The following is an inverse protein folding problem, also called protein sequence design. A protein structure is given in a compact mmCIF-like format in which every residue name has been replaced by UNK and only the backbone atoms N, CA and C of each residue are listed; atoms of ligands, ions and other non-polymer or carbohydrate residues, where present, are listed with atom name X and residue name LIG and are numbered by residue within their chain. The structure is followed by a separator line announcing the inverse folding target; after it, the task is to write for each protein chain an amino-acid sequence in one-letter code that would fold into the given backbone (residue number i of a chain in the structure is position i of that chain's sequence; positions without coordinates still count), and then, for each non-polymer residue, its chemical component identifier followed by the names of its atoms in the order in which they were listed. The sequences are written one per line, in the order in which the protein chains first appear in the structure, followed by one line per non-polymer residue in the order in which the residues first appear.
data_IF_724466033801
#
_entry.id   IF_724466033801
#
_cell.length_a   1.000
_cell.length_b   1.000
_cell.length_c   1.000
_cell.angle_alpha   90.00
_cell.angle_beta   90.00
_cell.angle_gamma   90.00
#
_symmetry.space_group_name_H-M   'P 1'
#
loop_
_entity.id
_entity.type
_entity.pdbx_description
1 polymer ?
#
# COMPACT_ATOMS: atom_id res chain seq x y z
N UNK A 1 9.67 -9.69 -2.36
CA UNK A 1 10.08 -8.15 -1.67
C UNK A 1 8.79 -7.74 -1.10
N UNK A 2 8.92 -7.10 0.40
CA UNK A 2 7.95 -7.39 1.55
C UNK A 2 6.88 -6.17 0.76
N UNK A 3 5.77 -6.64 0.27
CA UNK A 3 4.47 -5.32 -0.07
C UNK A 3 3.49 -5.10 0.68
N UNK A 4 3.62 -5.53 1.69
CA UNK A 4 2.75 -5.20 2.86
C UNK A 4 3.51 -4.66 3.89
N UNK A 5 2.88 -3.61 4.93
CA UNK A 5 3.06 -2.96 5.99
C UNK A 5 2.07 -2.72 6.96
N UNK A 6 2.39 -3.15 8.44
CA UNK A 6 1.68 -3.32 9.46
C UNK A 6 2.27 -1.74 10.22
N UNK A 7 1.39 -1.19 10.90
CA UNK A 7 2.14 -0.41 12.24
C UNK A 7 0.94 -0.08 13.19
N UNK A 8 1.18 1.14 14.09
CA UNK A 8 0.44 1.43 14.63
C UNK A 8 0.82 2.83 14.50
N UNK A 9 -0.42 3.64 14.62
CA UNK A 9 -0.28 5.31 14.97
C UNK A 9 -2.26 5.52 15.48
N UNK A 10 -1.54 6.99 16.16
CA UNK A 10 -2.68 8.12 16.30
C UNK A 10 -3.11 9.14 15.56
N UNK A 11 -2.61 9.13 14.26
CA UNK A 11 -2.87 10.18 13.26
C UNK A 11 -4.63 9.94 12.47
N UNK A 12 -4.81 8.93 12.85
CA UNK A 12 -6.46 8.65 12.31
C UNK A 12 -7.11 8.65 13.74
N UNK A 13 -8.40 8.38 13.59
CA UNK A 13 -9.31 7.47 14.52
C UNK A 13 -9.55 6.34 13.45
N UNK A 14 -9.91 4.98 14.62
CA UNK A 14 -10.37 3.71 13.91
C UNK A 14 -11.85 4.52 13.35
N UNK A 15 -12.03 3.63 12.18
CA UNK A 15 -13.49 4.16 11.21
C UNK A 15 -14.38 3.35 12.01
N UNK A 16 -15.79 4.21 12.14
CA UNK A 16 -16.60 3.51 12.68
C UNK A 16 -17.74 2.79 11.82
N UNK A 17 -17.36 3.02 10.63
CA UNK A 17 -18.23 2.10 9.36
C UNK A 17 -17.58 1.76 9.11
N UNK A 18 -17.51 0.05 8.57
CA UNK A 18 -16.73 -0.28 7.67
C UNK A 18 -16.48 0.00 6.18
N UNK A 19 -17.52 0.97 5.60
CA UNK A 19 -17.48 1.27 4.48
C UNK A 19 -16.12 3.05 4.42
N UNK A 20 -16.08 3.11 5.81
CA UNK A 20 -14.81 4.17 5.99
C UNK A 20 -13.46 3.62 5.82
N UNK A 21 -13.11 2.17 5.77
CA UNK A 21 -12.66 1.27 6.25
C UNK A 21 -11.05 1.75 5.44
N UNK A 22 -10.15 2.49 6.03
CA UNK A 22 -8.62 3.02 4.99
C UNK A 22 -8.58 4.52 4.39
N UNK A 23 -9.86 5.12 4.57
CA UNK A 23 -9.65 6.31 3.84
C UNK A 23 -9.00 7.56 4.45
N UNK A 24 -9.25 7.56 5.80
CA UNK A 24 -8.70 8.76 6.39
C UNK A 24 -6.67 8.37 6.05
N UNK A 25 -6.29 6.97 6.25
CA UNK A 25 -4.94 6.59 5.86
C UNK A 25 -4.80 6.34 4.38
N UNK A 26 -5.28 6.13 2.96
CA UNK A 26 -5.60 6.55 1.90
C UNK A 26 -5.26 8.16 2.08
N UNK A 27 -5.88 9.04 2.14
CA UNK A 27 -5.88 10.22 1.73
C UNK A 27 -4.41 11.08 2.43
N UNK A 28 -4.47 10.60 3.49
CA UNK A 28 -2.65 10.85 4.50
C UNK A 28 -1.76 10.81 3.50
N UNK A 29 -1.87 9.45 2.68
CA UNK A 29 -0.50 9.01 2.13
C UNK A 29 -0.70 9.34 0.90
N UNK A 30 -1.72 10.07 0.34
CA UNK A 30 -1.71 10.44 -1.56
C UNK A 30 -0.96 11.70 -1.08
N UNK A 31 -1.56 12.77 -0.03
CA UNK A 31 -0.91 13.80 0.49
C UNK A 31 0.99 14.05 1.00
N UNK A 32 1.42 12.31 1.53
CA UNK A 32 3.02 12.64 1.88
C UNK A 32 3.45 11.70 0.89
N UNK A 33 2.91 11.04 -0.59
CA UNK A 33 3.38 10.80 -1.64
C UNK A 33 4.35 11.71 -2.80
N UNK A 34 4.95 11.07 -3.18
CA UNK A 34 6.21 12.49 -4.33
C UNK A 34 4.62 12.99 -5.23
N UNK A 35 4.88 14.07 -4.87
CA UNK A 35 3.86 14.47 -6.38
C UNK A 35 4.13 14.11 -7.68
N UNK A 36 5.23 13.52 -8.27
CA UNK A 36 5.55 12.91 -9.39
C UNK A 36 4.63 11.58 -9.46
N UNK A 37 3.91 11.02 -8.72
CA UNK A 37 3.21 9.79 -8.85
C UNK A 37 1.83 10.43 -9.46
N UNK A 38 1.45 11.25 -9.03
CA UNK A 38 0.17 11.96 -9.30
C UNK A 38 -0.84 10.71 -8.16
N UNK A 39 -0.28 10.38 -7.25
CA UNK A 39 -1.38 9.59 -6.64
C UNK A 39 -2.78 10.37 -5.65
N UNK A 40 -4.41 9.26 -6.34
CA UNK A 40 -5.47 9.77 -5.67
C UNK A 40 -6.09 8.67 -4.80
N UNK A 41 -6.85 8.87 -4.19
CA UNK A 41 -7.63 8.22 -3.39
C UNK A 41 -9.20 7.81 -4.17
N UNK A 42 -9.60 6.92 -4.28
CA UNK A 42 -10.38 6.21 -4.25
C UNK A 42 -11.27 5.21 -4.01
N UNK A 43 -12.81 5.37 -3.41
CA UNK A 43 -13.60 4.71 -2.16
C UNK A 43 -13.95 3.72 -3.18
N UNK A 44 -14.11 2.63 -3.10
CA UNK A 44 -14.49 1.42 -3.35
C UNK A 44 -15.43 0.65 -2.47
N UNK A 45 -16.27 -0.54 -3.06
CA UNK A 45 -17.15 -1.27 -2.17
C UNK A 45 -16.78 -1.93 -1.07
N UNK A 46 -15.44 -2.69 -0.99
CA UNK A 46 -15.02 -3.18 -0.04
C UNK A 46 -13.44 -2.00 0.82
N UNK A 47 -13.71 -0.93 0.46
CA UNK A 47 -12.35 0.03 0.80
C UNK A 47 -11.72 0.75 0.64
N UNK A 48 -10.61 1.65 0.94
CA UNK A 48 -9.88 2.53 0.07
C UNK A 48 -9.41 2.25 -0.94
N UNK A 49 -8.56 2.74 -2.20
CA UNK A 49 -7.28 2.36 -2.78
C UNK A 49 -6.39 3.64 -3.41
N UNK A 50 -5.55 3.59 -3.71
CA UNK A 50 -4.81 4.81 -4.08
C UNK A 50 -4.70 4.34 -5.52
N UNK A 51 -4.83 5.22 -6.50
CA UNK A 51 -4.06 4.95 -7.94
C UNK A 51 -3.15 5.86 -8.30
N UNK A 52 -2.27 6.01 -9.44
CA UNK A 52 -1.66 6.20 -9.68
C UNK A 52 -1.82 7.12 -11.48
N UNK A 53 -2.44 8.24 -11.57
CA UNK A 53 -2.24 8.78 -12.58
C UNK A 53 -0.95 9.21 -13.30
N UNK A 54 0.24 9.18 -13.20
CA UNK A 54 1.46 9.33 -13.87
C UNK A 54 1.38 8.05 -14.67
N UNK A 55 2.02 8.81 -16.21
CA UNK A 55 1.87 7.99 -17.35
C UNK A 55 2.45 6.81 -17.07
N UNK A 56 3.40 6.56 -16.22
CA UNK A 56 4.58 5.20 -16.23
C UNK A 56 3.87 4.54 -15.09
N UNK A 57 3.44 5.17 -14.16
CA UNK A 57 2.78 4.12 -12.72
C UNK A 57 0.87 3.48 -13.03
N UNK A 58 0.47 4.55 -14.21
CA UNK A 58 -0.90 3.79 -14.14
C UNK A 58 -0.63 3.29 -15.42
N UNK A 59 -0.05 3.04 -16.28
CA UNK A 59 -0.19 1.74 -16.98
C UNK A 59 0.82 0.31 -16.65
N UNK A 60 1.24 0.51 -14.95
CA UNK A 60 2.07 -0.86 -14.51
C UNK A 60 0.56 -1.06 -13.34
N UNK A 61 -0.31 -0.41 -13.75
CA UNK A 61 -1.37 -1.33 -13.10
C UNK A 61 -1.51 -1.11 -11.39
N UNK A 62 -0.57 -0.53 -10.72
CA UNK A 62 -0.31 -0.80 -9.28
C UNK A 62 -0.98 -0.14 -8.75
N UNK A 63 -1.83 -0.62 -7.61
CA UNK A 63 -2.57 -0.17 -6.76
C UNK A 63 -2.19 0.05 -5.54
N UNK A 64 -2.59 0.76 -4.42
CA UNK A 64 -2.18 0.43 -3.06
C UNK A 64 -3.64 0.39 -2.40
N UNK A 65 -3.73 -0.79 -1.51
CA UNK A 65 -4.53 -0.59 -0.47
C UNK A 65 -4.89 -0.21 1.04
N UNK A 66 -5.59 0.87 1.12
CA UNK A 66 -5.26 1.07 2.71
C UNK A 66 -6.46 0.17 3.67
N UNK A 67 -5.95 0.16 5.19
CA UNK A 67 -7.10 -0.46 6.17
C UNK A 67 -6.60 -0.29 7.35
N UNK A 68 -7.57 -0.31 8.56
CA UNK A 68 -7.65 -0.21 9.38
C UNK A 68 -7.90 -1.81 9.77
N UNK A 69 -7.28 -2.40 10.59
CA UNK A 69 -6.92 -3.91 11.19
C UNK A 69 -7.71 -4.16 12.77
N UNK A 70 -7.50 -3.43 13.80
CA UNK A 70 -7.51 -3.66 14.90
C UNK A 70 -6.80 -2.68 15.57
N UNK A 71 -7.91 -1.96 17.05
CA UNK A 71 -7.37 -0.75 17.67
C UNK A 71 -6.49 0.14 17.29
N UNK A 72 -5.33 0.79 17.56
CA UNK A 72 -4.64 1.57 16.82
C UNK A 72 -3.87 1.09 15.65
N UNK A 73 -4.02 -0.40 14.80
CA UNK A 73 -3.25 -1.37 13.72
C UNK A 73 -3.58 -0.52 12.42
N UNK A 74 -2.66 0.10 11.49
CA UNK A 74 -3.39 0.08 10.26
C UNK A 74 -2.10 -0.79 9.20
N UNK A 75 -2.60 -1.01 8.15
CA UNK A 75 -2.23 -1.72 7.16
C UNK A 75 -2.36 -1.36 5.75
N UNK A 76 -1.27 -1.17 5.14
CA UNK A 76 -0.83 -0.49 3.39
C UNK A 76 -0.54 -1.58 2.76
N UNK A 77 -1.12 -2.24 2.06
CA UNK A 77 -0.71 -3.62 0.49
C UNK A 77 -0.42 -2.58 -0.80
N UNK A 78 0.42 -3.02 -1.29
CA UNK A 78 0.81 -2.86 -2.35
C UNK A 78 0.74 -3.78 -3.51
N UNK A 79 0.14 -4.24 -4.30
CA UNK A 79 -0.91 -5.07 -5.53
C UNK A 79 0.12 -4.47 -6.64
N UNK A 80 0.20 -5.61 -7.76
CA UNK A 80 -0.31 -5.51 -8.93
C UNK A 80 -1.65 -6.14 -9.56
N UNK A 81 -2.38 -4.91 -10.32
CA UNK A 81 -3.48 -5.98 -10.41
C UNK A 81 -3.59 -5.92 -11.81
N UNK A 82 -3.61 -7.41 -12.42
CA UNK A 82 -3.42 -8.35 -13.04
C UNK A 82 -4.67 -8.68 -13.66
N UNK A 83 -5.29 -8.33 -15.14
CA UNK A 83 -6.06 -8.83 -15.76
C UNK A 83 -6.34 -10.17 -16.18
N UNK A 84 -7.05 -10.34 -16.20
CA UNK A 84 -7.32 -11.60 -17.08
C UNK A 84 -6.50 -12.04 -18.18
N UNK A 85 -6.59 -10.98 -19.20
CA UNK A 85 -6.10 -10.77 -20.37
C UNK A 85 -3.65 -11.17 -19.84
N UNK A 86 -3.43 -10.20 -19.31
CA UNK A 86 -2.52 -9.90 -18.71
C UNK A 86 -1.75 -11.61 -18.40
N UNK A 87 -2.41 -12.05 -17.53
CA UNK A 87 -2.33 -13.42 -17.43
C UNK A 87 -1.94 -14.10 -18.63
N UNK A 88 -2.78 -14.44 -19.39
CA UNK A 88 -2.71 -14.94 -20.89
C UNK A 88 -1.67 -14.81 -21.65
N UNK A 89 -1.62 -13.10 -21.45
CA UNK A 89 -0.43 -12.63 -22.31
C UNK A 89 0.97 -12.95 -21.38
N UNK A 90 1.36 -13.34 -20.26
CA UNK A 90 2.21 -13.06 -19.63
C UNK A 90 2.78 -12.09 -19.65
N UNK A 91 2.26 -10.72 -19.40
CA UNK A 91 2.96 -9.72 -19.23
C UNK A 91 3.45 -10.18 -17.78
N UNK A 92 4.83 -9.20 -17.81
CA UNK A 92 5.88 -8.77 -17.01
C UNK A 92 5.13 -8.42 -15.61
N UNK A 93 6.14 -8.05 -14.51
CA UNK A 93 5.46 -7.78 -13.36
C UNK A 93 6.22 -6.40 -13.37
N UNK A 94 5.65 -4.95 -13.23
CA UNK A 94 6.41 -4.21 -13.18
C UNK A 94 7.26 -3.56 -12.25
N UNK A 95 8.34 -4.48 -12.11
CA UNK A 95 9.19 -4.56 -10.38
C UNK A 95 9.66 -3.34 -9.83
N UNK A 96 10.58 -2.90 -10.97
CA UNK A 96 10.54 -1.76 -11.20
C UNK A 96 9.96 -0.59 -10.35
N UNK A 97 8.84 -0.60 -11.24
CA UNK A 97 7.57 0.99 -10.53
C UNK A 97 7.37 0.04 -9.38
N UNK A 98 7.09 -1.17 -9.05
CA UNK A 98 6.67 -1.83 -7.41
C UNK A 98 7.41 -1.39 -6.40
N UNK A 99 8.89 -1.58 -6.83
CA UNK A 99 10.03 -1.14 -5.67
C UNK A 99 10.12 -0.03 -5.13
N UNK A 100 9.81 0.97 -6.64
CA UNK A 100 9.76 2.63 -6.28
C UNK A 100 8.60 2.90 -5.41
N UNK A 101 7.54 2.90 -5.80
CA UNK A 101 6.26 2.64 -4.93
C UNK A 101 6.50 2.36 -3.31
N UNK A 102 7.16 1.36 -3.16
CA UNK A 102 7.26 0.85 -1.58
C UNK A 102 8.38 1.44 -1.49
N UNK A 103 9.35 1.67 -2.04
CA UNK A 103 10.60 2.62 -0.97
C UNK A 103 9.95 4.10 -0.86
N UNK A 104 9.09 4.44 -1.72
CA UNK A 104 8.44 5.62 -0.82
C UNK A 104 7.67 5.66 -0.08
N UNK A 105 6.49 4.29 0.06
CA UNK A 105 5.91 4.00 1.34
C UNK A 105 6.96 3.89 2.20
N UNK A 106 8.05 3.01 2.30
CA UNK A 106 8.88 2.21 3.04
C UNK A 106 9.38 3.91 3.94
N UNK A 107 9.94 5.12 3.24
CA UNK A 107 10.44 6.16 3.82
C UNK A 107 9.17 6.98 4.45
N UNK A 108 7.39 6.58 3.94
CA UNK A 108 7.08 7.78 4.39
C UNK A 108 6.64 7.20 5.73
N UNK A 109 6.38 5.82 5.96
CA UNK A 109 6.05 5.58 7.42
C UNK A 109 7.01 5.50 7.98
N UNK A 110 8.54 5.44 7.85
CA UNK A 110 9.72 5.28 8.40
C UNK A 110 10.29 6.36 9.20
N UNK A 111 9.86 7.46 8.54
CA UNK A 111 9.95 9.12 8.76
C UNK A 111 8.83 9.99 9.68
N UNK A 112 8.00 9.15 9.78
CA UNK A 112 6.84 9.98 10.44
C UNK A 112 6.35 9.35 12.05
N UNK A 113 7.03 10.16 12.63
CA UNK A 113 6.88 10.58 14.05
C UNK A 113 5.87 9.48 14.86
N UNK A 114 4.37 9.99 14.38
CA UNK A 114 3.14 9.41 14.85
C UNK A 114 2.92 7.98 14.53
N UNK A 115 4.05 7.28 13.44
CA UNK A 115 4.22 6.03 13.20
C UNK A 115 4.96 4.81 14.28
N UNK A 116 4.35 4.10 14.87
CA UNK A 116 5.92 3.01 15.33
C UNK A 116 5.06 1.57 14.85
N UNK A 117 5.90 0.27 15.39
CA UNK A 117 5.52 -0.62 15.81
C UNK A 117 5.48 -1.28 14.10
N UNK A 118 6.31 -0.55 13.17
CA UNK A 118 6.48 -1.18 11.86
C UNK A 118 7.01 -2.63 11.54
N UNK A 119 6.03 -3.35 10.94
CA UNK A 119 6.03 -4.50 10.54
C UNK A 119 5.81 -4.64 9.02
N UNK A 120 6.78 -4.85 8.09
CA UNK A 120 7.18 -5.12 6.87
C UNK A 120 6.84 -6.99 6.79
N UNK A 121 5.90 -7.37 5.58
CA UNK A 121 5.70 -8.90 5.12
C UNK A 121 5.37 -9.00 3.61
N UNK A 122 5.56 -9.97 3.59
CA UNK A 122 4.90 -10.18 1.97
C UNK A 122 4.19 -11.62 2.23
N UNK A 123 2.96 -11.94 1.38
CA UNK A 123 2.05 -12.87 1.70
C UNK A 123 1.94 -13.72 0.43
N UNK A 124 2.12 -15.36 0.68
CA UNK A 124 2.72 -16.44 -0.44
C UNK A 124 1.02 -16.53 -1.21
N UNK A 125 1.28 -17.46 -2.06
CA UNK A 125 -0.15 -18.04 -2.37
C UNK A 125 -1.63 -18.40 -1.83
N UNK A 126 -1.10 -19.10 -0.22
CA UNK A 126 -2.07 -19.28 0.53
C UNK A 126 -2.41 -17.96 1.09
N UNK A 127 -2.14 -16.87 1.14
CA UNK A 127 -2.17 -15.56 2.12
C UNK A 127 -1.58 -15.97 3.57
N UNK A 128 -0.47 -16.59 3.64
CA UNK A 128 0.29 -16.95 5.07
C UNK A 128 1.35 -15.57 4.61
N UNK A 129 1.19 -14.76 5.78
CA UNK A 129 2.59 -13.88 5.95
C UNK A 129 3.85 -14.44 5.72
N UNK A 130 4.89 -14.04 5.60
CA UNK A 130 6.32 -14.71 5.57
C UNK A 130 7.05 -13.41 5.32
N UNK A 131 8.73 -13.57 5.97
CA UNK A 131 9.50 -12.76 5.14
C UNK A 131 9.28 -11.35 6.14
N UNK A 132 9.71 -11.64 7.39
CA UNK A 132 8.89 -10.30 8.47
C UNK A 132 10.53 -9.59 8.27
N UNK A 133 9.25 -8.23 8.47
CA UNK A 133 11.11 -6.95 8.90
C UNK A 133 10.47 -5.74 9.63
N UNK A 134 11.55 -4.86 9.54
CA UNK A 134 10.73 -3.13 10.17
C UNK A 134 11.28 -2.47 8.62
N UNK A 135 11.80 -3.15 7.45
CA UNK A 135 11.71 -2.29 6.16
C UNK A 135 11.36 -2.79 5.48
N UNK A 136 10.82 -2.31 4.43
CA UNK A 136 10.63 -2.85 2.58
C UNK A 136 11.82 -4.09 2.37
N UNK A 137 12.84 -3.33 2.16
CA UNK A 137 14.08 -4.19 2.45
C UNK A 137 15.00 -4.36 3.13
N UNK A 138 15.39 -5.62 2.85
CA UNK A 138 16.73 -6.04 3.34
C UNK A 138 18.38 -4.99 3.30
N UNK A 139 18.83 -4.58 3.96
CA UNK A 139 20.08 -4.06 3.91
C UNK A 139 20.97 -4.77 3.52
#
# INVERSE_FOLDING_TARGET
MRDQVRFTTSLFQPPLEQSENGAALANWLCAKLPASFEAACMEEDWGYLIEFASPRLHTSKIIVGCSHVEEQQWSIAIMHERSFFDKILKRPVPFAELREIIAAIDAVVAEEAAISEIEWFENDEKLQERNHGVRAFEG
#
